data_IF_099893890521
#
_entry.id   IF_099893890521
#
_cell.length_a   1.000
_cell.length_b   1.000
_cell.length_c   1.000
_cell.angle_alpha   90.00
_cell.angle_beta   90.00
_cell.angle_gamma   90.00
#
_symmetry.space_group_name_H-M   'P 1'
#
loop_
_entity.id
_entity.type
_entity.pdbx_description
1 polymer ?
#
# COMPACT_ATOMS: atom_id res chain seq x y z
N UNK A 1 -2.62 -3.72 -38.61
CA UNK A 1 -2.94 -3.28 -37.45
C UNK A 1 -3.58 -4.25 -36.31
N UNK A 2 -2.93 -5.64 -35.87
CA UNK A 2 -4.37 -6.09 -35.30
C UNK A 2 -4.10 -5.83 -33.79
N UNK A 3 -5.46 -5.21 -33.10
CA UNK A 3 -5.77 -5.00 -32.30
C UNK A 3 -6.21 -6.62 -31.21
N UNK A 4 -4.82 -6.39 -30.52
CA UNK A 4 -5.20 -7.84 -29.31
C UNK A 4 -6.77 -7.45 -28.88
N UNK A 5 -7.50 -8.17 -28.77
CA UNK A 5 -8.96 -8.06 -28.35
C UNK A 5 -9.03 -8.65 -27.20
N UNK A 6 -8.74 -7.58 -25.80
CA UNK A 6 -8.62 -8.32 -24.56
C UNK A 6 -9.85 -8.55 -23.86
N UNK A 7 -10.01 -9.96 -23.97
CA UNK A 7 -11.11 -10.63 -23.04
C UNK A 7 -11.03 -10.39 -21.93
N UNK A 8 -12.23 -9.34 -21.29
CA UNK A 8 -12.46 -8.87 -19.64
C UNK A 8 -13.44 -9.84 -19.48
N UNK A 9 -12.67 -11.36 -18.38
CA UNK A 9 -13.67 -12.10 -18.61
C UNK A 9 -14.24 -11.84 -16.66
N UNK A 10 -15.28 -11.67 -16.35
CA UNK A 10 -15.88 -11.65 -14.73
C UNK A 10 -15.85 -12.37 -14.48
N UNK A 11 -15.17 -13.26 -13.65
CA UNK A 11 -15.44 -15.20 -12.65
C UNK A 11 -16.59 -14.11 -11.27
N UNK A 12 -17.83 -14.08 -12.23
CA UNK A 12 -18.91 -14.80 -10.70
C UNK A 12 -18.82 -15.80 -9.70
N UNK A 13 -19.32 -16.05 -8.71
CA UNK A 13 -18.96 -16.88 -7.51
C UNK A 13 -17.98 -17.88 -7.55
N UNK A 14 -17.06 -17.29 -7.23
CA UNK A 14 -16.02 -17.58 -6.43
C UNK A 14 -16.41 -18.57 -5.26
N UNK A 15 -16.18 -19.81 -4.79
CA UNK A 15 -16.63 -20.56 -4.01
C UNK A 15 -15.35 -20.68 -3.58
N UNK A 16 -14.84 -19.69 -2.19
CA UNK A 16 -14.10 -19.94 -1.49
C UNK A 16 -14.03 -20.57 0.00
N UNK A 17 -13.73 -21.28 0.31
CA UNK A 17 -14.17 -21.66 1.47
C UNK A 17 -13.61 -21.16 3.02
N UNK A 18 -14.71 -21.46 3.81
CA UNK A 18 -14.15 -20.39 4.84
C UNK A 18 -12.72 -20.71 5.51
N UNK A 19 -12.14 -21.44 5.64
CA UNK A 19 -10.10 -21.83 5.52
C UNK A 19 -9.64 -20.92 4.62
N UNK A 20 -9.77 -21.16 3.60
CA UNK A 20 -8.92 -20.39 2.41
C UNK A 20 -8.95 -18.57 2.29
N UNK A 21 -10.13 -18.14 2.98
CA UNK A 21 -10.64 -16.78 3.29
C UNK A 21 -9.56 -16.39 4.74
N UNK A 22 -9.72 -17.81 5.88
CA UNK A 22 -8.90 -17.75 6.96
C UNK A 22 -7.35 -17.30 6.90
N UNK A 23 -6.80 -18.34 5.72
CA UNK A 23 -5.52 -18.32 5.84
C UNK A 23 -4.81 -16.97 4.79
N UNK A 24 -5.90 -16.32 3.73
CA UNK A 24 -5.69 -15.50 2.75
C UNK A 24 -5.23 -14.25 4.24
N UNK A 25 -6.28 -13.91 4.85
CA UNK A 25 -6.46 -12.73 5.77
C UNK A 25 -5.71 -12.51 6.59
N UNK A 26 -4.97 -14.30 7.30
CA UNK A 26 -3.60 -13.87 8.13
C UNK A 26 -2.17 -14.13 7.23
N UNK A 27 -1.92 -14.28 5.97
CA UNK A 27 -1.08 -14.24 5.29
C UNK A 27 -1.36 -12.75 5.14
N UNK A 28 -2.04 -11.39 5.02
CA UNK A 28 -2.15 -10.47 4.74
C UNK A 28 -1.95 -9.59 5.65
N UNK A 29 -2.30 -10.07 6.65
CA UNK A 29 -1.73 -9.37 7.98
C UNK A 29 -0.59 -9.69 8.77
N UNK A 30 0.05 -10.76 8.21
CA UNK A 30 1.52 -11.07 8.02
C UNK A 30 2.32 -10.32 7.49
N UNK A 31 2.36 -10.07 6.16
CA UNK A 31 2.84 -9.20 5.50
C UNK A 31 2.46 -8.21 5.46
N UNK A 32 1.97 -7.23 6.07
CA UNK A 32 1.58 -5.71 6.45
C UNK A 32 2.80 -5.51 7.24
N UNK A 33 3.38 -6.31 8.04
CA UNK A 33 4.72 -6.25 9.17
C UNK A 33 5.82 -5.59 8.08
N UNK A 34 5.89 -6.88 7.20
CA UNK A 34 6.97 -5.56 6.56
C UNK A 34 6.85 -4.28 6.07
N UNK A 35 5.45 -4.33 5.20
CA UNK A 35 4.98 -3.08 4.38
C UNK A 35 5.07 -1.91 5.59
N UNK A 36 4.59 -2.21 6.81
CA UNK A 36 4.94 -1.46 7.88
C UNK A 36 5.99 -0.33 8.18
N UNK A 37 7.57 -1.41 7.83
CA UNK A 37 8.55 -1.36 8.27
C UNK A 37 9.48 -0.19 6.58
N UNK A 38 8.59 -0.38 5.54
CA UNK A 38 9.10 0.53 4.45
C UNK A 38 8.22 1.75 4.26
N UNK A 39 6.92 1.57 5.03
CA UNK A 39 5.86 2.73 5.27
C UNK A 39 6.64 3.49 6.40
N UNK A 40 7.09 3.42 7.64
CA UNK A 40 7.46 3.85 8.31
C UNK A 40 9.31 4.92 7.73
N UNK A 41 10.35 4.14 6.72
CA UNK A 41 10.91 5.24 6.23
C UNK A 41 10.44 6.11 5.40
N UNK A 42 9.37 5.43 4.68
CA UNK A 42 9.05 6.54 3.66
C UNK A 42 8.38 8.07 4.54
N UNK A 43 7.68 7.72 5.51
CA UNK A 43 7.30 8.67 6.00
C UNK A 43 7.81 9.98 6.69
N UNK A 44 9.27 9.12 7.42
CA UNK A 44 10.59 9.68 8.07
C UNK A 44 11.24 10.48 7.38
N UNK A 45 11.25 9.82 5.69
CA UNK A 45 11.86 10.92 4.82
C UNK A 45 10.86 11.74 4.61
N UNK A 46 9.55 11.61 4.20
CA UNK A 46 8.57 12.83 3.84
C UNK A 46 8.47 13.62 5.34
N UNK A 47 9.08 13.49 6.13
CA UNK A 47 8.88 14.23 7.53
C UNK A 47 9.75 14.68 7.69
N UNK A 48 11.27 14.81 6.81
CA UNK A 48 12.12 15.43 6.80
C UNK A 48 12.15 16.41 5.66
N UNK A 49 11.71 16.05 4.38
CA UNK A 49 11.34 16.74 3.55
C UNK A 49 10.31 18.22 3.96
N UNK A 50 9.38 17.78 4.56
CA UNK A 50 8.24 18.67 5.27
C UNK A 50 8.98 19.72 6.14
N UNK A 51 9.65 19.42 7.16
CA UNK A 51 10.31 20.07 8.40
C UNK A 51 11.50 20.87 7.56
N UNK A 52 12.55 20.47 6.87
CA UNK A 52 13.10 21.48 6.19
C UNK A 52 12.48 22.39 5.50
N UNK A 53 11.03 22.15 4.36
CA UNK A 53 9.98 23.47 4.24
C UNK A 53 9.88 24.06 5.27
N UNK A 54 9.27 23.60 6.32
CA UNK A 54 8.45 24.30 7.23
C UNK A 54 9.66 25.32 7.85
N UNK A 55 10.94 24.64 7.70
CA UNK A 55 12.28 25.66 8.69
C UNK A 55 12.58 26.76 7.43
N UNK A 56 12.92 26.62 6.35
CA UNK A 56 12.39 27.41 5.31
C UNK A 56 11.58 28.22 5.36
N UNK A 57 10.18 28.15 5.01
CA UNK A 57 9.01 29.23 5.15
C UNK A 57 9.16 30.24 6.35
N UNK A 58 10.27 29.95 7.47
CA UNK A 58 10.21 30.35 8.85
C UNK A 58 9.09 30.07 9.94
N UNK A 59 8.38 28.62 9.79
CA UNK A 59 7.19 28.49 10.30
C UNK A 59 8.15 27.92 11.52
N UNK A 60 9.34 27.48 11.64
CA UNK A 60 10.01 26.84 12.65
C UNK A 60 10.56 27.56 13.82
N UNK A 61 10.02 28.56 14.35
CA UNK A 61 11.19 29.56 14.91
C UNK A 61 10.52 30.18 16.61
N UNK A 62 9.89 29.03 17.25
CA UNK A 62 9.13 28.93 18.27
C UNK A 62 9.36 27.85 19.31
#
# INVERSE_FOLDING_TARGET
>A
MSESNRSEVTVVDIKMPFMSIVIFLVKAAIASIPAFIILTVIFGLMSVLLSGLFQSLGMGSY
#
